data_IF_253155892538
#
_entry.id   IF_253155892538
#
_cell.length_a   1.000
_cell.length_b   1.000
_cell.length_c   1.000
_cell.angle_alpha   90.00
_cell.angle_beta   90.00
_cell.angle_gamma   90.00
#
_symmetry.space_group_name_H-M   'P 1'
#
loop_
_entity.id
_entity.type
_entity.pdbx_description
1 polymer ?
#
# COMPACT_ATOMS: atom_id res chain seq x y z
N UNK A 1 -10.78 -8.61 37.13
CA UNK A 1 -9.55 -8.22 36.85
C UNK A 1 -8.62 -9.15 35.49
N UNK A 2 -8.74 -8.30 34.19
CA UNK A 2 -8.20 -8.14 33.21
C UNK A 2 -7.51 -9.31 33.12
N UNK A 3 -8.05 -9.47 30.97
CA UNK A 3 -6.86 -8.66 30.32
C UNK A 3 -7.91 -8.74 28.53
N UNK A 4 -7.76 -7.56 28.92
CA UNK A 4 -8.47 -6.91 26.92
C UNK A 4 -6.97 -6.62 26.51
N UNK A 5 -6.69 -7.52 26.01
CA UNK A 5 -5.41 -7.47 24.58
C UNK A 5 -5.25 -5.96 24.10
N UNK A 6 -4.98 -5.06 24.69
CA UNK A 6 -4.60 -4.21 23.64
C UNK A 6 -3.27 -4.08 23.11
N UNK A 7 -3.50 -4.60 22.08
CA UNK A 7 -2.92 -4.77 20.48
C UNK A 7 -2.83 -3.29 20.22
N UNK A 8 -1.84 -2.67 20.55
CA UNK A 8 -0.63 -1.43 20.12
C UNK A 8 0.42 -2.19 19.26
N UNK A 9 0.48 -3.12 18.43
CA UNK A 9 1.03 -3.39 18.05
C UNK A 9 1.30 -2.68 16.80
N UNK A 10 2.66 -1.95 16.02
CA UNK A 10 2.72 -0.94 15.60
C UNK A 10 2.75 -1.87 13.71
N UNK A 11 2.14 -1.36 13.06
CA UNK A 11 2.37 -2.24 11.63
C UNK A 11 3.48 -1.64 10.71
N UNK A 12 4.24 -2.53 10.25
CA UNK A 12 6.09 -2.35 9.58
C UNK A 12 5.60 -3.08 8.07
N UNK A 13 6.66 -2.77 7.70
CA UNK A 13 6.71 -3.42 5.96
C UNK A 13 7.80 -3.20 5.01
N UNK A 14 8.35 -3.48 3.98
CA UNK A 14 8.93 -3.32 3.07
C UNK A 14 7.84 -2.67 1.69
N UNK A 15 8.34 -1.35 1.15
CA UNK A 15 8.47 -1.45 -0.51
C UNK A 15 8.81 -1.71 -1.12
N UNK A 16 8.12 -2.51 -2.25
CA UNK A 16 9.39 -2.57 -3.36
C UNK A 16 9.85 -1.65 -4.24
N UNK A 17 8.76 -0.52 -4.65
CA UNK A 17 9.39 0.80 -5.43
C UNK A 17 8.30 1.71 -5.07
N UNK A 18 9.41 2.82 -4.88
CA UNK A 18 9.05 4.13 -4.85
C UNK A 18 8.91 5.16 -5.84
N UNK A 19 8.09 5.96 -6.41
CA UNK A 19 8.35 6.63 -7.35
C UNK A 19 7.59 7.83 -7.19
N UNK A 20 8.53 9.14 -7.74
CA UNK A 20 7.49 10.24 -7.91
C UNK A 20 7.34 10.09 -9.82
N UNK A 21 5.66 10.53 -10.15
CA UNK A 21 5.67 10.34 -11.54
C UNK A 21 4.09 11.31 -11.51
N UNK A 22 4.01 12.12 -12.89
CA UNK A 22 2.75 12.74 -12.59
C UNK A 22 2.69 13.70 -11.39
N UNK A 23 3.56 14.10 -10.57
CA UNK A 23 3.50 14.98 -9.99
C UNK A 23 2.86 14.11 -8.77
N UNK A 24 2.50 12.92 -8.43
CA UNK A 24 2.31 11.74 -7.55
C UNK A 24 3.65 11.01 -7.13
N UNK A 25 3.44 10.68 -5.96
CA UNK A 25 4.07 9.25 -5.22
C UNK A 25 3.41 8.50 -5.69
N UNK A 26 4.14 7.07 -6.35
CA UNK A 26 3.67 5.61 -6.81
C UNK A 26 3.99 4.50 -5.83
N UNK A 27 3.58 4.24 -5.01
CA UNK A 27 3.77 2.95 -4.40
C UNK A 27 3.54 2.23 -5.61
N UNK A 28 4.31 1.31 -5.97
CA UNK A 28 4.87 -0.55 -6.31
C UNK A 28 4.98 -1.51 -5.80
N UNK A 29 3.98 -2.46 -5.74
CA UNK A 29 4.55 -3.51 -5.07
C UNK A 29 4.11 -5.20 -6.11
N UNK A 30 5.21 -5.46 -6.08
CA UNK A 30 5.24 -6.99 -7.18
C UNK A 30 4.96 -8.26 -6.61
N UNK A 31 4.06 -8.80 -7.50
CA UNK A 31 3.25 -9.95 -6.87
C UNK A 31 3.11 -10.66 -8.18
N UNK A 32 4.20 -11.78 -7.80
CA UNK A 32 4.24 -13.10 -9.24
C UNK A 32 2.44 -13.52 -9.26
N UNK A 33 2.36 -13.48 -10.66
CA UNK A 33 0.93 -13.90 -10.64
C UNK A 33 -0.37 -12.97 -10.04
N UNK A 34 -0.16 -12.04 -10.31
CA UNK A 34 -1.12 -10.51 -9.22
C UNK A 34 -2.16 -10.94 -9.64
N UNK A 35 -3.20 -11.07 -10.51
CA UNK A 35 -4.22 -11.48 -10.84
C UNK A 35 -5.34 -12.34 -9.93
N UNK A 36 -4.23 -13.26 -9.59
CA UNK A 36 -4.96 -14.62 -8.71
C UNK A 36 -4.89 -14.23 -7.38
N UNK A 37 -4.78 -13.58 -6.36
CA UNK A 37 -4.43 -12.82 -5.31
C UNK A 37 -4.44 -11.31 -5.11
N UNK A 38 -5.48 -10.96 -5.53
CA UNK A 38 -6.21 -9.46 -5.17
C UNK A 38 -6.02 -9.25 -4.25
N UNK A 39 -7.29 -9.53 -3.16
CA UNK A 39 -7.35 -9.31 -1.96
C UNK A 39 -6.13 -8.76 -0.90
N UNK A 40 -5.09 -9.50 -0.72
CA UNK A 40 -4.05 -9.10 -0.30
C UNK A 40 -3.04 -8.15 -0.69
N UNK A 41 -2.87 -8.18 -1.96
CA UNK A 41 -2.40 -7.56 -2.56
C UNK A 41 -2.61 -6.23 -2.23
N UNK A 42 -4.20 -6.03 -2.41
CA UNK A 42 -4.72 -4.92 -2.33
C UNK A 42 -4.77 -4.02 -1.05
N UNK A 43 -5.12 -4.95 0.12
CA UNK A 43 -4.42 -4.34 1.56
C UNK A 43 -3.35 -3.79 1.85
N UNK A 44 -2.48 -4.58 0.70
CA UNK A 44 -0.71 -3.97 1.49
C UNK A 44 -0.28 -2.84 0.99
N UNK A 45 -0.96 -2.89 -0.51
CA UNK A 45 -0.91 -1.74 -1.17
C UNK A 45 -1.62 -0.29 -0.49
N UNK A 46 -2.38 -0.30 0.06
CA UNK A 46 -3.39 0.05 1.04
C UNK A 46 -3.01 0.60 2.72
N UNK A 47 -2.25 -0.62 3.02
CA UNK A 47 -1.48 -0.04 4.51
C UNK A 47 0.33 0.64 4.00
N UNK A 48 0.45 0.90 2.81
CA UNK A 48 1.69 1.47 2.59
C UNK A 48 1.38 2.78 2.06
N UNK A 49 0.15 3.08 1.74
CA UNK A 49 -0.28 4.12 1.22
C UNK A 49 -0.91 5.12 2.35
N UNK A 50 -1.67 4.80 3.62
CA UNK A 50 -1.83 4.85 4.41
C UNK A 50 -0.29 5.53 5.18
N UNK A 51 0.61 4.00 5.80
CA UNK A 51 1.69 4.58 6.39
C UNK A 51 2.79 5.80 5.63
N UNK A 52 2.58 6.07 4.64
CA UNK A 52 3.50 6.65 3.89
C UNK A 52 2.99 8.21 4.47
N UNK A 53 1.53 8.45 3.88
CA UNK A 53 0.77 9.77 4.46
C UNK A 53 0.78 10.00 5.90
N UNK A 54 0.82 9.03 6.87
CA UNK A 54 1.13 9.13 8.59
C UNK A 54 2.59 9.42 8.79
N UNK A 55 3.34 9.10 8.34
CA UNK A 55 5.28 9.18 8.36
C UNK A 55 5.22 10.30 7.55
N UNK A 56 4.67 10.88 6.69
CA UNK A 56 5.60 12.15 5.78
C UNK A 56 4.44 13.27 6.01
N UNK A 57 3.18 13.31 6.23
CA UNK A 57 2.08 14.26 6.17
C UNK A 57 1.86 14.49 5.11
N UNK A 58 2.00 14.18 3.91
CA UNK A 58 1.62 13.97 2.32
C UNK A 58 0.55 13.52 2.61
N UNK A 59 -1.11 14.27 1.71
CA UNK A 59 -1.83 13.64 1.40
C UNK A 59 -2.62 12.92 0.90
N UNK A 60 -3.11 12.10 1.12
CA UNK A 60 -3.26 10.90 0.44
C UNK A 60 -3.67 11.03 -1.44
N UNK A 61 -4.32 12.23 -1.75
CA UNK A 61 -5.13 12.54 -2.84
C UNK A 61 -3.43 12.67 -3.76
N UNK A 62 -2.69 12.38 -2.65
CA UNK A 62 -1.17 12.75 -3.36
C UNK A 62 0.12 11.57 -3.59
N UNK A 63 -0.87 10.65 -3.23
CA UNK A 63 -0.25 8.63 -2.98
C UNK A 63 -1.14 8.46 -3.67
N UNK A 64 -0.76 7.56 -5.14
CA UNK A 64 -1.00 6.33 -5.69
C UNK A 64 0.24 5.29 -5.60
N UNK A 65 -1.23 3.82 -5.46
CA UNK A 65 -0.69 2.59 -5.09
C UNK A 65 -0.96 1.96 -6.21
N UNK A 66 0.06 0.81 -6.74
CA UNK A 66 -0.79 -0.34 -7.12
C UNK A 66 0.14 -1.67 -7.26
N UNK A 67 -0.64 -2.93 -7.61
CA UNK A 67 0.04 -4.08 -7.66
C UNK A 67 -0.04 -4.53 -8.61
N UNK A 68 1.28 -4.73 -8.86
CA UNK A 68 1.53 -5.62 -10.45
C UNK A 68 2.62 -6.83 -10.91
N UNK A 69 2.66 -7.14 -11.58
CA UNK A 69 3.14 -8.17 -12.68
C UNK A 69 3.67 -7.97 -13.85
N UNK A 70 4.30 -8.90 -14.43
CA UNK A 70 4.78 -8.79 -15.76
C UNK A 70 4.20 -8.83 -16.89
N UNK A 71 2.67 -8.91 -16.80
CA UNK A 71 1.56 -8.84 -17.79
C UNK A 71 0.45 -7.98 -17.24
N UNK A 72 -0.05 -7.57 -15.90
CA UNK A 72 -0.82 -7.35 -15.35
C UNK A 72 -0.64 -6.40 -14.41
N UNK A 73 -1.21 -4.63 -14.35
CA UNK A 73 -1.07 -3.90 -13.76
C UNK A 73 -2.61 -3.43 -12.83
N UNK A 74 -2.49 -3.46 -11.51
CA UNK A 74 -3.69 -3.01 -10.50
C UNK A 74 -3.52 -1.66 -10.05
N UNK A 75 -4.31 -0.63 -10.17
CA UNK A 75 -4.23 0.51 -9.38
C UNK A 75 -5.34 0.92 -8.20
N UNK A 76 -4.73 0.34 -7.41
CA UNK A 76 -5.94 1.08 -5.57
C UNK A 76 -7.00 2.45 -6.35
N UNK A 77 -8.18 2.41 -7.21
CA UNK A 77 -9.12 3.52 -7.43
C UNK A 77 -9.08 4.09 -6.27
N UNK A 78 -9.18 5.41 -6.42
CA UNK A 78 -9.68 6.60 -4.98
C UNK A 78 -11.45 6.75 -5.92
N UNK A 79 -12.22 6.43 -4.62
CA UNK A 79 -13.62 7.21 -4.81
C UNK A 79 -13.48 8.33 -4.12
#
# INVERSE_FOLDING_TARGET
MNRATNIVDTICGHIDFLQIRWDKIWILDYKPDAKFNPVKSLHQIYLYRLAINKRTGIPLENIRAAYFDDKDFFELKQN
#
